data_IF_643269530123
#
_entry.id   IF_643269530123
#
_cell.length_a   1.000
_cell.length_b   1.000
_cell.length_c   1.000
_cell.angle_alpha   90.00
_cell.angle_beta   90.00
_cell.angle_gamma   90.00
#
_symmetry.space_group_name_H-M   'P 1'
#
loop_
_entity.id
_entity.type
_entity.pdbx_description
1 polymer ?
#
# COMPACT_ATOMS: atom_id res chain seq x y z
N UNK A 1 27.72 -13.15 -6.73
CA UNK A 1 27.22 -13.94 -7.48
C UNK A 1 25.48 -13.49 -7.41
N UNK A 2 24.49 -13.67 -8.07
CA UNK A 2 23.32 -13.59 -8.17
C UNK A 2 22.81 -14.89 -7.47
N UNK A 3 22.03 -14.60 -6.11
CA UNK A 3 21.49 -15.49 -5.71
C UNK A 3 20.18 -16.08 -6.19
N UNK A 4 20.61 -17.21 -7.07
CA UNK A 4 19.28 -17.82 -7.56
C UNK A 4 18.19 -18.05 -6.24
N UNK A 5 16.83 -18.06 -6.89
CA UNK A 5 15.66 -17.93 -5.48
C UNK A 5 15.74 -17.02 -4.28
N UNK A 6 15.56 -16.12 -4.73
CA UNK A 6 15.06 -15.01 -3.69
C UNK A 6 14.12 -14.98 -3.24
N UNK A 7 13.72 -14.98 -1.39
CA UNK A 7 12.76 -14.90 -0.54
C UNK A 7 12.02 -13.39 -0.79
N UNK A 8 11.26 -13.41 -1.00
CA UNK A 8 10.29 -11.77 -1.25
C UNK A 8 9.11 -11.72 -0.36
N UNK A 9 9.35 -10.58 0.62
CA UNK A 9 8.19 -10.20 1.32
C UNK A 9 7.35 -9.39 1.30
N UNK A 10 5.97 -9.29 0.47
CA UNK A 10 5.05 -8.47 0.14
C UNK A 10 4.32 -8.00 1.56
N UNK A 11 4.35 -7.03 2.31
CA UNK A 11 3.67 -6.20 3.06
C UNK A 11 2.30 -5.12 2.36
N UNK A 12 1.22 -5.48 3.03
CA UNK A 12 0.31 -4.38 2.31
C UNK A 12 -0.81 -4.05 3.32
N UNK A 13 -1.32 -2.87 3.52
CA UNK A 13 -2.85 -2.70 3.89
C UNK A 13 -4.06 -3.96 3.57
N UNK A 14 -4.01 -4.28 1.98
CA UNK A 14 -4.64 -5.22 1.57
C UNK A 14 -4.20 -5.48 -0.14
N UNK A 15 -4.67 -6.57 0.07
CA UNK A 15 -4.06 -6.34 -1.89
C UNK A 15 -5.46 -5.76 -2.53
N UNK A 16 -4.91 -4.71 -3.07
CA UNK A 16 -5.87 -3.88 -3.96
C UNK A 16 -5.66 -4.36 -5.50
N UNK A 17 -6.61 -4.62 -6.18
CA UNK A 17 -7.00 -5.02 -7.37
C UNK A 17 -6.14 -6.29 -7.72
N UNK A 18 -5.93 -7.19 -6.45
CA UNK A 18 -4.79 -8.56 -7.08
C UNK A 18 -3.71 -8.03 -7.64
N UNK A 19 -2.84 -6.65 -7.49
CA UNK A 19 -1.57 -6.65 -7.55
C UNK A 19 -0.54 -7.31 -6.93
N UNK A 20 -0.61 -7.35 -5.74
CA UNK A 20 0.15 -8.54 -5.33
C UNK A 20 0.65 -9.64 -5.72
N UNK A 21 -0.80 -10.62 -5.90
CA UNK A 21 -0.85 -11.68 -6.50
C UNK A 21 0.28 -11.52 -8.19
N UNK A 22 -0.34 -10.70 -8.97
CA UNK A 22 0.15 -10.28 -10.15
C UNK A 22 2.26 -10.28 -10.06
N UNK A 23 2.29 -9.28 -8.94
CA UNK A 23 3.45 -9.61 -8.53
C UNK A 23 4.45 -10.60 -7.98
N UNK A 24 3.91 -11.47 -7.09
CA UNK A 24 3.97 -13.22 -6.76
C UNK A 24 4.22 -13.87 -8.04
N UNK A 25 3.26 -13.90 -8.80
CA UNK A 25 3.40 -14.47 -9.72
C UNK A 25 4.09 -14.61 -10.92
N UNK A 26 5.00 -13.10 -11.01
CA UNK A 26 5.59 -13.01 -12.21
C UNK A 26 7.05 -12.89 -11.31
N UNK A 27 7.29 -13.12 -9.89
CA UNK A 27 8.89 -13.37 -9.03
C UNK A 27 8.83 -15.11 -9.21
N UNK A 28 8.22 -15.92 -8.72
CA UNK A 28 7.88 -16.98 -9.00
C UNK A 28 8.16 -17.71 -10.05
N UNK A 29 7.71 -17.03 -10.80
CA UNK A 29 7.82 -17.40 -12.51
C UNK A 29 9.20 -17.58 -12.52
N UNK A 30 10.33 -17.02 -12.38
CA UNK A 30 11.86 -16.48 -12.28
C UNK A 30 12.08 -17.46 -11.28
N UNK A 31 11.43 -17.98 -10.21
CA UNK A 31 12.22 -19.63 -9.33
C UNK A 31 12.13 -18.28 -8.26
N UNK A 32 11.72 -17.45 -7.79
CA UNK A 32 11.69 -16.64 -6.74
C UNK A 32 10.36 -17.57 -5.35
N UNK A 33 10.84 -17.58 -4.11
CA UNK A 33 9.75 -17.86 -3.36
C UNK A 33 9.20 -16.31 -2.59
N UNK A 34 7.78 -16.26 -2.64
CA UNK A 34 7.11 -14.90 -2.52
C UNK A 34 6.20 -15.48 -1.77
N UNK A 35 5.77 -14.53 -0.20
CA UNK A 35 4.94 -14.27 1.22
C UNK A 35 4.21 -12.77 0.60
N UNK A 36 2.99 -13.43 0.63
CA UNK A 36 1.90 -12.22 1.08
C UNK A 36 1.69 -11.85 2.02
N UNK A 37 1.72 -10.59 2.97
CA UNK A 37 1.10 -10.57 4.32
C UNK A 37 0.15 -8.99 4.24
N UNK A 38 -0.83 -9.48 4.44
CA UNK A 38 -2.35 -8.24 4.13
C UNK A 38 -2.80 -7.97 6.12
N UNK A 39 -2.67 -6.59 6.23
CA UNK A 39 -3.27 -6.10 7.29
C UNK A 39 -4.53 -6.54 7.83
N UNK A 40 -5.48 -7.09 6.74
CA UNK A 40 -6.58 -6.68 6.81
C UNK A 40 -7.44 -7.31 5.27
N UNK A 41 -8.77 -7.40 5.38
CA UNK A 41 -9.36 -8.55 4.22
C UNK A 41 -9.71 -6.84 2.93
N UNK A 42 -9.98 -7.31 1.96
CA UNK A 42 -10.22 -5.95 1.00
C UNK A 42 -12.02 -6.98 0.83
N UNK A 43 -12.97 -5.58 0.59
CA UNK A 43 -14.09 -6.41 0.26
C UNK A 43 -14.00 -7.14 -1.40
N UNK A 44 -13.37 -7.08 -2.02
CA UNK A 44 -12.99 -8.39 -3.46
C UNK A 44 -12.15 -9.19 -2.85
N UNK A 45 -12.82 -9.96 -3.79
CA UNK A 45 -12.21 -11.53 -3.59
C UNK A 45 -10.67 -11.85 -4.36
N UNK A 46 -10.10 -11.04 -3.67
CA UNK A 46 -8.40 -11.07 -4.22
C UNK A 46 -7.66 -11.58 -3.33
N UNK A 47 -6.92 -12.54 -3.33
CA UNK A 47 -6.04 -13.55 -2.54
C UNK A 47 -5.43 -12.64 -1.40
N UNK A 48 -6.02 -12.42 -0.21
CA UNK A 48 -4.97 -11.56 0.60
C UNK A 48 -3.67 -12.21 0.74
N UNK A 49 -3.20 -13.58 0.57
CA UNK A 49 -2.17 -14.23 1.35
C UNK A 49 -2.40 -14.34 2.95
N UNK A 50 -1.53 -14.35 3.87
CA UNK A 50 -1.61 -14.19 5.02
C UNK A 50 -1.97 -13.13 5.95
N UNK A 51 -3.17 -13.33 6.02
CA UNK A 51 -4.28 -12.09 6.56
C UNK A 51 -3.96 -11.94 8.06
N UNK A 52 -3.74 -10.91 8.40
CA UNK A 52 -3.07 -10.90 9.85
C UNK A 52 -4.91 -10.48 10.47
N UNK A 53 -5.80 -9.66 9.99
CA UNK A 53 -6.69 -9.47 10.22
C UNK A 53 -7.15 -8.54 11.98
N UNK A 54 -5.89 -7.68 11.38
CA UNK A 54 -5.82 -6.34 12.32
C UNK A 54 -6.87 -5.63 12.71
N UNK A 55 -7.60 -5.09 13.87
CA UNK A 55 -9.00 -4.06 14.47
C UNK A 55 -7.87 -2.60 13.65
N UNK A 56 -9.33 -1.56 14.10
CA UNK A 56 -8.97 -0.94 13.86
C UNK A 56 -8.92 0.09 12.06
N UNK A 57 -9.47 -0.76 11.51
CA UNK A 57 -9.07 -0.72 9.75
C UNK A 57 -9.94 -0.20 9.44
N UNK A 58 -10.26 0.50 8.29
CA UNK A 58 -10.80 1.06 7.21
C UNK A 58 -12.40 -0.17 6.50
N UNK A 59 -11.69 -1.43 6.78
CA UNK A 59 -12.86 -2.57 6.47
C UNK A 59 -13.95 -2.39 7.65
N UNK A 60 -13.88 -1.73 8.69
CA UNK A 60 -14.77 -1.68 9.82
C UNK A 60 -15.81 -0.69 9.40
N UNK A 61 -17.22 -0.71 8.99
CA UNK A 61 -18.18 0.22 8.75
C UNK A 61 -18.23 1.19 9.55
N UNK A 62 -18.33 0.67 10.96
CA UNK A 62 -18.58 1.63 12.14
C UNK A 62 -16.83 2.57 12.37
N UNK A 63 -16.17 1.88 12.21
CA UNK A 63 -14.64 2.78 12.32
C UNK A 63 -14.74 3.81 11.19
N UNK A 64 -15.18 3.35 10.34
CA UNK A 64 -14.68 4.45 8.50
C UNK A 64 -16.04 5.63 9.13
N UNK A 65 -17.26 5.03 9.39
CA UNK A 65 -18.08 6.29 9.54
C UNK A 65 -17.69 7.49 10.95
N UNK A 66 -17.16 6.47 12.48
CA UNK A 66 -16.93 7.85 13.07
C UNK A 66 -15.29 8.27 12.46
N UNK A 67 -14.56 7.85 11.71
CA UNK A 67 -13.27 8.23 11.00
C UNK A 67 -13.83 9.65 10.37
N UNK A 68 -14.96 9.36 9.48
CA UNK A 68 -15.55 10.08 8.52
C UNK A 68 -16.24 11.38 9.05
N UNK A 69 -16.95 11.19 10.54
CA UNK A 69 -17.47 12.17 10.99
C UNK A 69 -16.45 13.21 11.53
N UNK A 70 -15.34 12.87 12.36
CA UNK A 70 -14.06 12.98 13.03
C UNK A 70 -13.15 14.01 11.75
N UNK A 71 -13.32 13.75 10.45
CA UNK A 71 -12.30 14.20 9.68
C UNK A 71 -13.33 15.29 9.20
N UNK A 72 -14.58 15.19 9.26
CA UNK A 72 -15.83 16.57 8.88
C UNK A 72 -15.85 17.43 9.88
N UNK A 73 -15.48 17.04 11.26
CA UNK A 73 -15.56 18.30 11.98
C UNK A 73 -13.91 18.99 12.31
N UNK A 74 -13.18 18.14 12.16
CA UNK A 74 -11.98 18.46 12.17
C UNK A 74 -11.31 19.20 11.32
N UNK A 75 -11.37 18.87 10.02
CA UNK A 75 -11.22 19.34 8.66
C UNK A 75 -12.02 20.19 7.51
N UNK A 76 -13.78 20.33 7.78
CA UNK A 76 -14.43 20.91 7.21
C UNK A 76 -15.36 19.23 6.30
N UNK A 77 -16.40 19.80 5.38
CA UNK A 77 -16.97 18.62 4.44
C UNK A 77 -16.29 17.90 3.88
N UNK A 78 -15.03 18.68 3.34
CA UNK A 78 -14.22 17.98 2.07
C UNK A 78 -12.96 17.54 2.20
N UNK A 79 -12.68 17.27 3.69
CA UNK A 79 -11.73 17.00 4.72
C UNK A 79 -10.99 15.52 4.21
N UNK A 80 -11.51 14.72 3.29
CA UNK A 80 -11.19 13.30 3.36
C UNK A 80 -9.75 13.30 1.77
N UNK A 81 -10.01 14.33 1.18
CA UNK A 81 -9.83 15.12 -0.16
C UNK A 81 -8.56 15.99 -0.10
N UNK A 82 -7.78 16.14 1.06
CA UNK A 82 -6.99 17.44 1.05
C UNK A 82 -5.98 16.87 0.69
N UNK A 83 -5.35 17.75 -0.26
CA UNK A 83 -4.31 17.39 -0.91
C UNK A 83 -3.09 17.90 0.01
N UNK A 84 -2.17 16.80 0.19
CA UNK A 84 -0.77 17.26 1.51
C UNK A 84 0.05 17.61 0.96
N UNK A 85 0.58 18.80 1.36
CA UNK A 85 1.63 19.86 0.86
C UNK A 85 2.88 19.22 1.05
N UNK A 86 3.99 19.70 0.15
CA UNK A 86 5.54 18.80 0.43
C UNK A 86 5.98 18.22 -0.67
N UNK A 87 7.95 18.03 -1.03
CA UNK A 87 8.05 17.33 -1.61
C UNK A 87 8.96 16.19 -1.01
N UNK A 88 8.96 15.41 -0.65
CA UNK A 88 7.85 14.63 -0.77
C UNK A 88 6.63 15.35 0.05
N UNK A 89 5.49 14.73 0.36
CA UNK A 89 4.47 15.48 1.54
C UNK A 89 5.13 14.51 2.31
N UNK A 90 4.70 14.39 3.47
CA UNK A 90 5.46 13.89 4.85
C UNK A 90 3.90 13.56 5.64
N UNK A 91 3.69 12.61 6.42
CA UNK A 91 2.75 12.25 6.98
C UNK A 91 3.33 12.55 8.33
N UNK A 92 2.21 13.87 9.05
CA UNK A 92 2.21 13.36 10.36
C UNK A 92 0.98 13.29 11.09
N UNK A 93 0.56 13.10 12.16
CA UNK A 93 -0.40 13.32 13.09
C UNK A 93 -1.49 14.36 12.83
N UNK A 94 -2.04 15.04 12.65
CA UNK A 94 -2.98 16.35 12.44
C UNK A 94 -3.34 16.91 14.30
N UNK A 95 -3.12 15.97 15.29
CA UNK A 95 -3.54 16.49 16.52
C UNK A 95 -2.57 15.74 17.70
N UNK A 96 -2.90 16.15 18.67
CA UNK A 96 -2.29 15.51 19.17
C UNK A 96 -3.40 13.96 19.63
N UNK A 97 -4.42 14.41 19.76
CA UNK A 97 -5.70 12.72 19.76
C UNK A 97 -5.25 11.74 18.66
N UNK A 98 -5.17 12.32 17.48
CA UNK A 98 -4.65 11.42 16.75
C UNK A 98 -3.36 10.49 16.78
N UNK A 99 -2.17 11.15 17.47
CA UNK A 99 -1.12 10.91 17.64
C UNK A 99 -1.36 9.48 19.12
N UNK A 100 -2.28 10.13 19.67
CA UNK A 100 -2.66 8.79 20.55
C UNK A 100 -3.25 7.89 20.10
N UNK A 101 -4.01 8.26 19.40
CA UNK A 101 -4.85 6.99 18.68
C UNK A 101 -3.81 6.33 18.03
N UNK A 102 -3.23 6.28 16.86
CA UNK A 102 -2.22 5.98 16.17
C UNK A 102 -1.48 5.05 17.45
N UNK A 103 -0.31 5.64 18.35
CA UNK A 103 0.31 4.79 19.89
C UNK A 103 -0.71 3.67 19.99
N UNK A 104 -1.97 3.73 20.21
CA UNK A 104 -2.56 2.48 21.00
C UNK A 104 -2.92 1.64 19.74
N UNK A 105 -3.58 1.87 18.44
CA UNK A 105 -3.86 1.06 17.52
C UNK A 105 -2.40 0.24 17.61
N UNK A 106 -1.30 0.97 17.21
CA UNK A 106 0.32 0.07 17.33
C UNK A 106 0.61 -0.53 18.34
N UNK A 107 -0.08 0.00 19.52
CA UNK A 107 0.32 -1.25 21.02
C UNK A 107 -0.82 -2.04 20.65
N UNK A 108 -2.17 -2.07 20.43
CA UNK A 108 -2.93 -3.55 20.27
C UNK A 108 -2.42 -4.46 19.11
N UNK A 109 -2.13 -3.88 17.66
CA UNK A 109 -1.64 -4.79 17.11
C UNK A 109 -0.34 -5.20 17.47
N UNK A 110 0.36 -4.90 18.27
CA UNK A 110 1.91 -5.74 18.30
C UNK A 110 1.34 -6.92 19.02
N UNK A 111 0.30 -7.11 20.01
CA UNK A 111 -0.48 -8.65 20.11
C UNK A 111 -0.53 -9.63 18.98
N UNK A 112 -0.57 -9.09 17.84
CA UNK A 112 -0.57 -9.94 16.31
C UNK A 112 0.28 -10.11 15.86
N UNK A 113 0.96 -8.68 15.76
CA UNK A 113 2.23 -8.72 14.95
C UNK A 113 3.22 -9.37 15.14
N UNK A 114 3.60 -9.04 16.41
CA UNK A 114 5.03 -9.39 17.12
C UNK A 114 5.04 -10.93 17.27
N UNK A 115 3.97 -11.45 17.29
CA UNK A 115 3.99 -13.51 17.33
C UNK A 115 4.36 -13.57 15.80
N UNK A 116 3.38 -12.65 15.11
CA UNK A 116 3.43 -13.21 13.30
C UNK A 116 4.99 -13.10 12.76
N UNK A 117 5.78 -11.69 13.01
CA UNK A 117 6.91 -11.81 12.78
C UNK A 117 8.01 -12.84 13.35
N UNK A 118 7.70 -13.73 14.51
CA UNK A 118 8.40 -14.60 14.82
C UNK A 118 8.25 -15.87 14.10
N UNK A 119 6.75 -16.43 14.51
CA UNK A 119 6.30 -17.31 13.88
C UNK A 119 6.32 -17.94 12.12
N UNK A 120 6.35 -16.84 11.42
CA UNK A 120 6.28 -16.63 10.05
C UNK A 120 8.04 -16.51 9.80
N UNK A 121 8.91 -16.05 10.59
CA UNK A 121 9.96 -15.67 10.75
C UNK A 121 10.31 -14.73 9.20
N UNK A 122 9.50 -13.41 10.05
CA UNK A 122 9.62 -12.57 8.93
C UNK A 122 10.60 -11.53 8.37
N UNK A 123 11.65 -11.83 9.60
CA UNK A 123 13.15 -11.15 9.22
C UNK A 123 14.24 -11.92 8.65
N UNK A 124 13.74 -13.21 8.02
CA UNK A 124 14.54 -14.17 7.24
C UNK A 124 14.07 -14.09 5.88
N UNK A 125 13.82 -12.62 5.16
CA UNK A 125 13.65 -12.62 3.49
C UNK A 125 14.36 -12.17 3.06
N UNK A 126 14.97 -12.08 1.97
CA UNK A 126 16.01 -11.94 1.16
C UNK A 126 15.69 -10.04 0.97
N UNK A 127 14.14 -9.74 0.38
CA UNK A 127 14.05 -8.68 0.05
C UNK A 127 12.38 -8.03 0.18
N UNK A 128 12.20 -6.61 1.03
CA UNK A 128 10.94 -6.55 1.66
C UNK A 128 10.55 -5.77 0.34
N UNK A 129 8.85 -5.73 -0.02
CA UNK A 129 7.94 -5.09 -0.73
C UNK A 129 7.23 -4.41 -0.36
N UNK A 130 7.21 -2.88 0.35
CA UNK A 130 5.76 -2.62 1.33
C UNK A 130 5.02 -1.61 -0.02
N UNK A 131 3.89 -2.27 0.06
CA UNK A 131 2.70 -1.82 -0.51
C UNK A 131 2.14 -0.23 0.05
N UNK A 132 2.09 0.79 -0.72
CA UNK A 132 1.32 1.78 -0.31
C UNK A 132 2.36 2.47 0.79
N UNK A 133 3.77 2.26 0.74
CA UNK A 133 4.56 2.68 1.76
C UNK A 133 4.35 2.62 3.51
N UNK A 134 3.82 1.43 3.59
CA UNK A 134 3.15 0.99 4.57
C UNK A 134 4.32 -0.45 4.72
N UNK A 135 4.49 -0.47 6.40
CA UNK A 135 4.07 -1.44 7.00
C UNK A 135 3.32 -1.92 8.09
N UNK A 136 3.43 -2.57 9.35
CA UNK A 136 2.41 -2.60 10.15
C UNK A 136 2.40 -1.69 11.14
N UNK A 137 3.40 -0.87 11.60
CA UNK A 137 3.58 0.12 12.58
C UNK A 137 3.88 2.05 11.75
N UNK A 138 3.24 2.79 12.21
CA UNK A 138 3.33 4.00 11.91
C UNK A 138 4.75 4.62 12.05
N UNK A 139 5.40 3.67 13.21
CA UNK A 139 6.43 4.62 13.75
C UNK A 139 7.88 3.81 12.82
N UNK A 140 7.34 2.84 11.67
CA UNK A 140 8.63 2.83 11.43
C UNK A 140 9.58 1.57 12.07
N UNK A 141 9.24 0.97 12.76
CA UNK A 141 9.79 0.30 13.80
C UNK A 141 10.73 -1.38 13.32
N UNK A 142 9.32 -1.70 12.39
CA UNK A 142 9.84 -2.86 11.32
C UNK A 142 10.95 -2.99 10.65
N UNK A 143 10.63 -1.65 9.44
CA UNK A 143 11.47 -1.50 8.84
C UNK A 143 13.54 -1.03 9.30
N UNK A 144 13.26 -0.15 10.42
CA UNK A 144 14.46 -0.28 11.45
C UNK A 144 14.74 -1.68 11.65
N UNK A 145 14.61 -2.48 12.13
CA UNK A 145 14.94 -3.96 12.19
C UNK A 145 15.77 -4.08 10.72
N UNK A 146 14.96 -4.40 9.53
CA UNK A 146 15.19 -4.34 8.25
C UNK A 146 16.41 -3.62 7.97
N UNK A 147 16.39 -2.42 8.28
CA UNK A 147 17.59 -1.73 7.97
C UNK A 147 18.59 -2.05 8.58
N UNK A 148 19.13 -2.01 10.20
CA UNK A 148 19.89 -2.83 11.01
C UNK A 148 20.12 -3.87 10.86
N UNK A 149 19.51 -4.57 9.98
CA UNK A 149 20.28 -6.24 9.13
C UNK A 149 20.51 -6.01 7.55
N UNK A 150 20.35 -4.37 7.43
CA UNK A 150 21.33 -4.14 5.75
C UNK A 150 19.76 -5.01 4.64
N UNK A 151 18.97 -5.24 5.38
CA UNK A 151 17.94 -5.56 4.26
C UNK A 151 17.60 -4.61 3.03
N UNK A 152 17.31 -5.19 1.83
CA UNK A 152 16.45 -4.22 0.95
C UNK A 152 15.33 -3.75 0.58
N UNK A 153 14.95 -2.49 0.76
CA UNK A 153 13.70 -2.35 0.65
C UNK A 153 13.05 -1.97 -0.20
N UNK A 154 11.91 -2.27 -0.72
CA UNK A 154 11.00 -1.70 -1.70
C UNK A 154 9.91 -1.11 -1.15
N UNK A 155 9.45 0.48 -1.66
CA UNK A 155 8.13 0.63 -1.62
C UNK A 155 7.83 1.47 -2.96
N UNK A 156 5.95 0.64 -2.73
CA UNK A 156 5.56 0.73 -3.93
C UNK A 156 4.39 2.39 -3.48
N UNK A 157 4.54 3.48 -4.15
CA UNK A 157 3.48 4.13 -3.81
C UNK A 157 2.34 4.78 -4.58
N UNK A 158 1.22 4.78 -4.26
CA UNK A 158 -0.25 5.04 -4.86
C UNK A 158 -0.77 6.49 -5.04
N UNK A 159 -1.41 6.59 -5.92
CA UNK A 159 -1.70 8.64 -5.87
C UNK A 159 -2.95 8.70 -4.43
N UNK A 160 -3.77 7.67 -4.12
CA UNK A 160 -4.13 8.06 -3.01
C UNK A 160 -3.69 8.02 -1.29
N UNK A 161 -2.56 7.37 -1.43
CA UNK A 161 -1.54 7.62 0.01
C UNK A 161 -1.03 8.54 -0.17
N UNK A 162 -0.14 8.62 -1.85
CA UNK A 162 0.83 10.03 -1.85
C UNK A 162 0.01 10.96 -1.50
N UNK A 163 -1.04 11.34 -2.10
CA UNK A 163 -1.50 12.48 -2.49
C UNK A 163 -2.27 12.80 -1.29
N UNK A 164 -2.73 12.18 0.01
CA UNK A 164 -3.73 12.89 0.68
C UNK A 164 -3.02 12.22 2.21
N UNK A 165 -2.67 11.05 2.23
CA UNK A 165 -1.30 10.78 3.52
C UNK A 165 0.19 10.86 4.00
N UNK A 166 0.80 10.97 2.04
CA UNK A 166 2.26 10.93 2.07
C UNK A 166 2.64 10.29 2.87
N UNK A 167 4.34 10.24 2.56
CA UNK A 167 5.55 9.14 2.78
C UNK A 167 5.29 9.12 4.39
N UNK A 168 5.70 8.25 5.07
CA UNK A 168 6.22 7.59 6.25
C UNK A 168 7.67 7.84 6.69
N UNK A 169 8.26 8.70 6.85
CA UNK A 169 9.23 9.28 7.00
C UNK A 169 10.62 8.58 7.50
N UNK A 170 10.21 7.63 8.25
CA UNK A 170 11.19 6.33 8.73
C UNK A 170 11.26 5.29 7.50
N UNK A 171 9.86 4.78 7.39
CA UNK A 171 10.14 3.86 5.89
C UNK A 171 10.63 4.41 4.58
N UNK A 172 10.37 5.48 4.46
CA UNK A 172 10.46 6.37 2.99
C UNK A 172 12.41 6.28 2.97
N UNK A 173 12.78 6.79 4.27
CA UNK A 173 14.22 6.82 4.29
C UNK A 173 14.75 5.70 4.01
N UNK A 174 14.49 4.42 4.48
CA UNK A 174 15.22 2.91 4.77
C UNK A 174 15.11 2.54 3.43
N UNK A 175 13.75 2.71 2.76
CA UNK A 175 13.61 2.20 1.52
C UNK A 175 14.89 2.32 0.48
N UNK A 176 15.23 1.33 -0.51
CA UNK A 176 16.49 1.16 -1.66
C UNK A 176 15.72 1.57 -2.76
N UNK A 177 14.61 1.50 -2.62
CA UNK A 177 14.02 1.69 -3.89
C UNK A 177 12.31 1.79 -4.09
N UNK A 178 12.31 3.61 -4.49
CA UNK A 178 10.78 4.20 -3.96
C UNK A 178 10.19 3.85 -5.44
N UNK A 179 8.79 3.24 -5.94
CA UNK A 179 8.37 3.18 -7.28
C UNK A 179 6.92 3.39 -7.20
N UNK A 180 6.25 3.98 -8.27
CA UNK A 180 4.97 4.07 -8.70
C UNK A 180 4.46 3.67 -9.96
N UNK A 181 3.25 3.60 -10.28
CA UNK A 181 2.80 3.55 -11.58
C UNK A 181 1.82 4.78 -12.23
N UNK A 182 1.95 5.95 -11.53
CA UNK A 182 1.33 6.96 -11.42
C UNK A 182 2.05 8.07 -11.79
N UNK A 183 2.65 8.58 -13.06
CA UNK A 183 3.62 9.65 -13.34
C UNK A 183 3.38 10.77 -13.08
N UNK A 184 2.53 11.46 -12.70
CA UNK A 184 2.07 12.82 -12.02
C UNK A 184 2.83 12.74 -10.21
N UNK A 185 3.06 11.40 -9.93
CA UNK A 185 3.13 11.63 -8.10
C UNK A 185 4.78 11.47 -8.41
N UNK A 186 5.34 11.07 -9.68
CA UNK A 186 7.09 11.87 -9.92
C UNK A 186 7.06 13.47 -9.20
N UNK A 187 6.07 13.94 -9.67
CA UNK A 187 6.27 15.16 -9.34
C UNK A 187 5.98 15.94 -7.75
N UNK A 188 5.85 14.40 -6.79
CA UNK A 188 5.74 14.94 -5.47
C UNK A 188 6.43 14.34 -4.88
N UNK A 189 7.54 13.18 -5.03
CA UNK A 189 8.44 13.15 -4.52
C UNK A 189 9.77 13.18 -5.99
N UNK A 190 11.00 13.11 -5.14
CA UNK A 190 12.13 13.39 -5.96
C UNK A 190 12.74 11.67 -6.16
N UNK A 191 12.39 10.77 -5.46
CA UNK A 191 13.34 9.56 -5.67
C UNK A 191 11.92 8.34 -5.97
N UNK A 192 11.07 9.04 -6.84
CA UNK A 192 10.47 7.96 -7.70
C UNK A 192 10.71 6.75 -8.51
N UNK A 193 10.78 6.21 -9.08
CA UNK A 193 10.90 5.87 -10.35
C UNK A 193 9.53 5.23 -10.82
N UNK A 194 9.39 5.42 -11.82
CA UNK A 194 8.07 5.14 -12.24
C UNK A 194 8.31 3.11 -13.04
N UNK A 195 7.53 2.67 -12.70
CA UNK A 195 7.26 1.59 -12.70
C UNK A 195 5.40 0.90 -13.38
N UNK A 196 5.65 0.64 -14.84
CA UNK A 196 3.73 -0.07 -14.35
C UNK A 196 3.59 -1.15 -13.82
N UNK A 197 2.26 -1.07 -13.26
CA UNK A 197 1.97 -2.52 -13.02
C UNK A 197 1.80 -3.83 -13.62
N UNK A 198 2.09 -4.99 -13.04
CA UNK A 198 2.07 -6.08 -13.57
C UNK A 198 0.60 -6.48 -14.14
N UNK A 199 0.77 -6.95 -15.18
CA UNK A 199 -0.28 -6.97 -16.12
C UNK A 199 0.13 -8.03 -16.94
N UNK A 200 -0.97 -9.15 -16.70
CA UNK A 200 -1.00 -10.57 -17.70
C UNK A 200 -1.31 -10.57 -19.01
N UNK A 201 -0.42 -9.93 -19.95
CA UNK A 201 -0.81 -10.25 -21.15
C UNK A 201 -0.99 -11.34 -22.19
N UNK A 202 -0.70 -12.43 -21.22
CA UNK A 202 -1.49 -13.98 -22.17
C UNK A 202 -2.68 -13.91 -22.35
N UNK A 203 -3.77 -13.42 -21.30
CA UNK A 203 -5.26 -13.24 -21.63
C UNK A 203 -5.74 -12.33 -22.84
N UNK A 204 -4.73 -11.10 -23.17
CA UNK A 204 -5.24 -10.13 -24.18
C UNK A 204 -5.74 -10.41 -25.58
N UNK A 205 -7.11 -10.79 -25.71
CA UNK A 205 -8.35 -10.89 -26.73
C UNK A 205 -7.59 -9.61 -27.98
N UNK A 206 -7.53 -10.22 -28.83
CA UNK A 206 -7.03 -8.85 -30.08
C UNK A 206 -7.87 -8.56 -30.13
N UNK A 207 -7.76 -6.74 -30.66
CA UNK A 207 -8.74 -6.08 -30.64
C UNK A 207 -9.96 -6.46 -31.75
N UNK A 208 -10.79 -6.83 -31.87
CA UNK A 208 -11.58 -7.29 -33.07
C UNK A 208 -11.77 -5.72 -33.36
N UNK A 209 -12.59 -5.58 -34.78
CA UNK A 209 -13.15 -4.21 -35.28
C UNK A 209 -12.78 -3.25 -34.44
N UNK A 210 -12.80 -1.93 -34.26
CA UNK A 210 -13.67 -0.34 -34.51
C UNK A 210 -14.94 -0.65 -33.91
N UNK A 211 -15.33 -0.63 -33.15
CA UNK A 211 -16.62 -0.78 -33.12
C UNK A 211 -17.51 0.72 -33.99
N UNK A 212 -18.48 0.52 -34.74
CA UNK A 212 -19.06 2.16 -35.09
C UNK A 212 -20.50 2.11 -34.55
N UNK A 213 -21.05 2.79 -33.78
CA UNK A 213 -20.35 3.93 -33.21
C UNK A 213 -19.55 3.90 -32.50
N UNK A 214 -18.71 4.48 -31.77
CA UNK A 214 -17.40 4.55 -30.71
C UNK A 214 -17.78 4.22 -29.62
N UNK A 215 -17.39 3.38 -28.80
CA UNK A 215 -18.04 2.94 -27.44
C UNK A 215 -17.20 3.32 -26.58
N UNK A 216 -17.36 4.19 -25.32
CA UNK A 216 -16.89 4.86 -24.69
C UNK A 216 -16.96 3.63 -23.00
N UNK A 217 -16.16 3.29 -22.40
CA UNK A 217 -16.32 2.57 -21.60
C UNK A 217 -15.57 3.60 -20.45
N UNK A 218 -16.32 3.60 -18.94
CA UNK A 218 -16.11 4.69 -17.86
C UNK A 218 -16.03 3.23 -16.56
N UNK A 219 -15.34 2.85 -15.81
CA UNK A 219 -15.70 2.00 -14.97
C UNK A 219 -14.27 2.26 -13.77
N UNK A 220 -15.13 3.05 -12.86
CA UNK A 220 -14.51 3.24 -11.72
C UNK A 220 -14.55 2.69 -10.37
N UNK A 221 -13.40 2.60 -9.87
CA UNK A 221 -13.57 2.21 -8.32
C UNK A 221 -14.13 2.78 -7.61
N UNK A 222 -14.43 4.14 -7.78
CA UNK A 222 -15.14 5.47 -6.88
C UNK A 222 -15.56 6.49 -7.77
N UNK A 223 -17.00 6.60 -8.01
CA UNK A 223 -17.75 7.49 -9.24
C UNK A 223 -16.98 8.73 -8.37
N UNK A 224 -17.25 9.31 -7.24
CA UNK A 224 -16.61 11.11 -7.23
C UNK A 224 -15.33 10.81 -7.13
N UNK A 225 -14.51 10.16 -7.05
CA UNK A 225 -12.80 10.61 -7.39
C UNK A 225 -13.12 10.48 -8.35
N UNK A 226 -13.33 9.91 -9.41
CA UNK A 226 -12.98 9.42 -11.33
C UNK A 226 -13.89 10.59 -11.67
N UNK A 227 -14.73 11.42 -11.12
CA UNK A 227 -15.05 12.45 -11.75
C UNK A 227 -16.62 12.31 -12.73
N UNK A 228 -17.46 11.03 -12.14
CA UNK A 228 -18.58 10.30 -13.04
C UNK A 228 -19.45 10.86 -12.76
N UNK A 229 -19.38 11.89 -12.10
CA UNK A 229 -20.77 13.29 -11.71
C UNK A 229 -20.23 14.45 -12.44
N UNK A 230 -19.45 14.43 -13.20
CA UNK A 230 -19.91 15.57 -13.87
C UNK A 230 -20.47 15.44 -15.25
#
# INVERSE_FOLDING_TARGET
>A
MSKDNLKILYIAPENTVGTLSLWKQAHESRGNECTIITLYHTKHDYDPGICLNLPFVKASPWYTKSRHRYYQLARGAEGDYQEKDGYPPVWSPNSTLEKWYFQFRDWVWSFKVEPAIKDLDLLNYDIYHLDWGLEFYRDGRFVKKLEEAGKPIICTYHGQDMRTRGVIAPIDKASSLNITSELDLMQKHPDLQYLFLPYDTSQHVQPKTVNQPIRICHSPTNRYYKGSET
#
